data_IF_835655198041
#
_entry.id   IF_835655198041
#
_cell.length_a   1.000
_cell.length_b   1.000
_cell.length_c   1.000
_cell.angle_alpha   90.00
_cell.angle_beta   90.00
_cell.angle_gamma   90.00
#
_symmetry.space_group_name_H-M   'P 1'
#
loop_
_entity.id
_entity.type
_entity.pdbx_description
1 polymer ?
#
# COMPACT_ATOMS: atom_id res chain seq x y z
N UNK A 1 -0.50 -13.10 46.50
CA UNK A 1 -0.20 -13.34 45.25
C UNK A 1 -0.86 -12.09 44.83
N UNK A 2 -0.63 -11.32 44.13
CA UNK A 2 -1.18 -10.10 43.26
C UNK A 2 -1.21 -10.56 41.64
N UNK A 3 -2.90 -10.03 41.35
CA UNK A 3 -3.50 -10.45 40.61
C UNK A 3 -2.34 -9.71 39.28
N UNK A 4 -1.78 -10.46 38.10
CA UNK A 4 -1.60 -10.07 37.09
C UNK A 4 -3.04 -9.04 36.44
N UNK A 5 -2.80 -7.80 36.18
CA UNK A 5 -3.87 -7.10 35.85
C UNK A 5 -3.86 -7.81 34.23
N UNK A 6 -4.84 -7.77 33.42
CA UNK A 6 -4.65 -8.22 32.33
C UNK A 6 -4.59 -7.33 31.45
N UNK A 7 -3.28 -7.67 30.82
CA UNK A 7 -2.90 -6.36 29.44
C UNK A 7 -4.02 -6.87 28.43
N UNK A 8 -5.01 -6.06 28.30
CA UNK A 8 -5.85 -5.96 27.12
C UNK A 8 -5.28 -5.29 25.92
N UNK A 9 -4.30 -5.91 25.49
CA UNK A 9 -3.67 -5.44 23.79
C UNK A 9 -4.50 -5.51 22.97
N UNK A 10 -4.60 -4.35 21.75
CA UNK A 10 -5.92 -4.57 20.83
C UNK A 10 -5.19 -5.91 19.90
N UNK A 11 -5.97 -6.90 19.90
CA UNK A 11 -5.86 -7.96 19.35
C UNK A 11 -5.75 -7.57 18.02
N UNK A 12 -4.24 -7.68 17.35
CA UNK A 12 -4.20 -8.01 15.96
C UNK A 12 -4.36 -6.95 15.07
N UNK A 13 -3.53 -5.58 15.73
CA UNK A 13 -2.97 -4.17 14.48
C UNK A 13 -1.56 -5.28 13.85
N UNK A 14 -1.49 -4.63 12.88
CA UNK A 14 -0.59 -5.07 11.82
C UNK A 14 0.28 -3.89 11.57
N UNK A 15 1.52 -4.14 10.99
CA UNK A 15 2.52 -3.23 10.81
C UNK A 15 3.42 -3.42 9.66
N UNK A 16 3.22 -2.29 8.78
CA UNK A 16 3.49 -2.28 7.38
C UNK A 16 4.78 -1.39 7.43
N UNK A 17 5.73 -1.42 6.70
CA UNK A 17 6.38 -0.52 6.60
C UNK A 17 7.04 0.08 4.90
N UNK A 18 7.62 1.30 4.58
CA UNK A 18 8.03 1.11 3.16
C UNK A 18 9.92 0.90 3.03
N UNK A 19 9.90 0.34 2.01
CA UNK A 19 10.93 0.08 1.21
C UNK A 19 11.31 1.37 0.85
N UNK A 20 12.78 1.46 0.40
CA UNK A 20 13.80 2.27 0.00
C UNK A 20 13.56 1.66 -2.08
N UNK A 21 12.61 2.95 -2.66
CA UNK A 21 12.51 2.55 -3.96
C UNK A 21 13.32 3.80 -5.09
N UNK A 22 13.99 4.88 -4.04
CA UNK A 22 14.25 5.91 -4.60
C UNK A 22 15.26 6.07 -3.88
N UNK A 23 16.25 7.53 -4.40
CA UNK A 23 17.51 8.23 -3.88
C UNK A 23 18.61 7.36 -2.50
N UNK A 24 19.82 7.61 -1.98
CA UNK A 24 20.93 7.02 -1.98
C UNK A 24 20.69 5.36 -0.74
N UNK A 25 19.59 5.41 -0.31
CA UNK A 25 18.81 4.23 0.51
C UNK A 25 18.11 3.16 -0.77
N UNK A 26 18.08 3.70 -1.70
CA UNK A 26 17.52 2.63 -3.08
C UNK A 26 18.63 1.92 -3.17
N UNK A 27 19.35 0.80 -3.05
CA UNK A 27 20.57 -0.08 -3.44
C UNK A 27 20.19 -1.40 -2.74
N UNK A 28 20.69 -2.13 -3.45
CA UNK A 28 20.31 -4.18 -2.74
C UNK A 28 20.57 -4.14 -1.50
N UNK A 29 21.77 -3.42 -1.08
CA UNK A 29 21.33 -3.86 0.76
C UNK A 29 20.81 -2.83 1.03
N UNK A 30 20.05 -1.60 0.80
CA UNK A 30 19.14 -0.86 1.50
C UNK A 30 18.06 -1.53 1.66
N UNK A 31 17.67 -1.94 0.46
CA UNK A 31 16.15 -3.31 0.06
C UNK A 31 16.22 -4.29 1.03
N UNK A 32 17.18 -5.41 1.06
CA UNK A 32 17.65 -6.45 1.58
C UNK A 32 17.49 -6.44 3.00
N UNK A 33 18.37 -5.30 3.38
CA UNK A 33 18.79 -5.08 5.11
C UNK A 33 17.20 -4.68 5.45
N UNK A 34 16.54 -3.66 4.86
CA UNK A 34 15.87 -3.27 5.88
C UNK A 34 14.70 -4.23 5.28
N UNK A 35 14.86 -5.07 4.59
CA UNK A 35 12.90 -6.10 4.45
C UNK A 35 13.35 -7.04 5.80
N UNK A 36 14.63 -7.69 5.58
CA UNK A 36 15.34 -9.24 6.68
C UNK A 36 14.79 -8.23 8.18
N UNK A 37 15.40 -7.31 8.34
CA UNK A 37 15.89 -6.42 9.47
C UNK A 37 13.81 -6.33 10.09
N UNK A 38 13.12 -5.72 8.90
CA UNK A 38 11.41 -5.55 9.26
C UNK A 38 10.90 -7.45 9.64
N UNK A 39 11.18 -8.23 8.95
CA UNK A 39 11.06 -9.65 9.16
C UNK A 39 11.23 -9.58 10.72
N UNK A 40 12.58 -9.24 10.80
CA UNK A 40 13.00 -9.82 12.24
C UNK A 40 12.59 -9.19 13.38
N UNK A 41 11.83 -8.19 12.74
CA UNK A 41 11.29 -7.54 14.18
C UNK A 41 9.64 -7.74 13.95
N UNK A 42 9.31 -8.40 13.36
CA UNK A 42 7.75 -9.32 13.27
C UNK A 42 6.60 -7.80 12.76
N UNK A 43 7.62 -6.92 11.84
CA UNK A 43 6.82 -6.32 10.87
C UNK A 43 5.61 -7.73 9.99
N UNK A 44 4.70 -7.02 9.54
CA UNK A 44 3.71 -7.77 8.30
C UNK A 44 4.00 -7.65 7.69
N UNK A 45 4.28 -6.32 6.86
CA UNK A 45 4.40 -6.27 5.31
C UNK A 45 5.08 -5.31 5.07
N UNK A 46 5.93 -5.18 4.09
CA UNK A 46 6.94 -4.15 2.96
C UNK A 46 6.25 -3.57 2.06
N UNK A 47 6.57 -2.50 2.22
CA UNK A 47 5.24 -1.71 0.37
C UNK A 47 6.62 -1.12 0.27
N UNK A 48 6.42 -0.59 -1.30
CA UNK A 48 6.76 -0.10 -2.12
C UNK A 48 5.78 0.84 -2.76
N UNK A 49 5.89 2.13 -3.29
CA UNK A 49 5.44 2.66 -4.26
C UNK A 49 5.97 2.68 -6.02
N UNK A 50 4.94 2.70 -6.82
CA UNK A 50 5.41 2.92 -8.39
C UNK A 50 5.51 4.11 -9.17
N UNK A 51 6.65 4.38 -9.63
CA UNK A 51 7.22 4.91 -10.81
C UNK A 51 7.96 4.37 -12.17
N UNK A 52 7.99 4.36 -13.19
CA UNK A 52 8.28 3.87 -14.33
C UNK A 52 9.70 4.60 -14.90
N UNK A 53 9.05 5.79 -15.15
CA UNK A 53 9.90 7.44 -15.48
C UNK A 53 9.29 8.15 -14.90
N UNK A 54 10.15 9.49 -14.51
CA UNK A 54 9.71 10.56 -14.22
C UNK A 54 9.88 11.70 -15.51
N UNK A 55 9.40 12.56 -15.39
CA UNK A 55 9.51 13.49 -16.87
C UNK A 55 10.68 14.54 -16.33
N UNK A 56 11.14 15.42 -17.21
CA UNK A 56 12.20 16.65 -16.74
C UNK A 56 11.49 17.85 -15.86
N UNK A 57 10.18 17.58 -16.43
CA UNK A 57 9.25 18.69 -16.09
C UNK A 57 8.07 18.17 -15.99
N UNK A 58 6.81 18.99 -15.47
CA UNK A 58 5.08 18.22 -14.72
C UNK A 58 4.74 19.48 -14.71
N UNK A 59 3.52 19.96 -15.09
CA UNK A 59 2.41 20.55 -15.12
C UNK A 59 1.18 19.72 -13.53
N UNK A 60 1.88 18.29 -13.61
CA UNK A 60 0.41 17.70 -12.76
C UNK A 60 0.87 17.68 -11.24
N UNK A 61 -0.23 17.77 -10.48
CA UNK A 61 -0.13 17.97 -8.98
C UNK A 61 0.03 16.91 -8.43
N UNK A 62 1.05 16.96 -7.50
CA UNK A 62 1.34 15.89 -6.70
C UNK A 62 0.30 15.91 -5.68
N UNK A 63 -0.51 14.57 -5.21
CA UNK A 63 -1.87 15.09 -4.26
C UNK A 63 -1.43 14.82 -3.26
N UNK A 64 0.26 14.84 -2.82
CA UNK A 64 0.06 14.63 -1.07
C UNK A 64 1.57 15.26 -0.99
N UNK A 65 1.32 16.71 -1.07
CA UNK A 65 2.39 17.74 -1.11
C UNK A 65 1.19 19.15 -1.04
N UNK A 66 1.53 19.70 0.22
CA UNK A 66 0.91 20.93 -0.01
C UNK A 66 1.25 21.93 -0.86
N UNK A 67 2.41 21.93 -1.53
CA UNK A 67 3.02 22.40 -2.47
C UNK A 67 2.53 21.69 -3.86
N UNK A 68 1.87 20.85 -3.52
CA UNK A 68 1.46 20.35 -5.20
C UNK A 68 2.60 19.51 -5.93
N UNK A 69 3.82 19.94 -5.41
CA UNK A 69 5.43 19.26 -5.95
C UNK A 69 5.80 18.05 -5.22
N UNK A 70 6.22 17.09 -6.41
CA UNK A 70 6.45 15.59 -5.66
C UNK A 70 7.89 15.94 -5.12
N UNK A 71 8.17 15.36 -3.75
CA UNK A 71 9.12 16.17 -2.95
C UNK A 71 10.44 14.56 -2.97
N UNK A 72 10.93 14.12 -4.42
CA UNK A 72 11.78 13.20 -4.57
C UNK A 72 12.83 12.98 -5.58
N UNK A 73 13.53 12.38 -5.68
CA UNK A 73 14.44 12.28 -6.80
C UNK A 73 13.80 11.23 -7.69
N UNK A 74 13.69 11.64 -9.18
CA UNK A 74 13.59 10.76 -10.27
C UNK A 74 14.23 9.45 -10.46
N UNK A 75 15.16 8.94 -9.76
CA UNK A 75 15.87 7.32 -9.54
C UNK A 75 15.13 6.46 -9.15
N UNK A 76 13.58 6.35 -9.61
CA UNK A 76 12.93 5.06 -9.30
C UNK A 76 13.43 3.34 -9.63
N UNK A 77 13.30 2.93 -8.74
CA UNK A 77 13.91 1.50 -8.97
C UNK A 77 12.21 0.52 -9.26
N UNK A 78 12.00 -0.46 -10.44
CA UNK A 78 11.07 -0.89 -10.41
C UNK A 78 10.68 -1.60 -9.80
N UNK A 79 8.90 -1.36 -9.04
CA UNK A 79 8.81 -2.12 -8.29
C UNK A 79 8.39 -3.59 -8.01
N UNK A 80 8.04 -4.25 -9.08
CA UNK A 80 8.44 -6.43 -9.05
C UNK A 80 9.95 -6.33 -9.30
N UNK A 81 10.68 -5.67 -9.50
CA UNK A 81 12.31 -5.92 -9.49
C UNK A 81 12.57 -6.11 -8.30
N UNK A 82 11.70 -5.03 -7.43
CA UNK A 82 12.21 -4.98 -5.99
C UNK A 82 11.49 -6.27 -5.22
N UNK A 83 10.57 -5.97 -5.94
CA UNK A 83 9.09 -7.42 -4.78
C UNK A 83 9.51 -8.78 -5.23
N UNK A 84 10.49 -8.69 -6.44
CA UNK A 84 11.46 -10.21 -6.57
C UNK A 84 12.56 -10.56 -5.69
N UNK A 85 13.13 -9.68 -5.74
CA UNK A 85 14.46 -9.39 -5.07
C UNK A 85 14.02 -10.02 -3.31
N UNK A 86 13.20 -9.04 -3.33
CA UNK A 86 12.94 -9.08 -1.54
C UNK A 86 11.74 -10.11 -1.04
N UNK A 87 11.41 -11.17 -2.29
CA UNK A 87 10.58 -12.15 -1.94
C UNK A 87 11.85 -13.21 -1.72
N UNK A 88 12.78 -13.76 -2.59
CA UNK A 88 13.90 -14.48 -2.04
C UNK A 88 14.68 -13.86 -0.89
N UNK A 89 14.65 -12.75 -0.43
CA UNK A 89 15.45 -12.50 0.72
C UNK A 89 15.09 -12.69 2.10
N UNK A 90 13.36 -12.73 2.45
CA UNK A 90 12.20 -12.96 2.90
C UNK A 90 11.44 -13.93 3.36
N UNK A 91 11.27 -14.82 4.13
CA UNK A 91 10.11 -16.05 4.05
C UNK A 91 8.46 -15.55 4.44
N UNK A 92 8.73 -14.92 5.52
CA UNK A 92 6.82 -14.53 6.04
C UNK A 92 6.74 -12.99 5.66
N UNK A 93 7.47 -12.04 5.04
CA UNK A 93 6.87 -10.87 5.51
C UNK A 93 6.41 -10.67 3.67
N UNK A 94 5.41 -9.74 4.23
CA UNK A 94 3.86 -9.56 3.14
C UNK A 94 4.58 -9.07 1.99
N UNK A 95 4.54 -8.82 0.51
CA UNK A 95 4.92 -8.13 -0.24
C UNK A 95 3.68 -7.27 -1.21
N UNK A 96 3.68 -5.95 -0.62
CA UNK A 96 2.79 -5.08 -0.94
C UNK A 96 3.03 -3.90 -1.94
N UNK A 97 2.59 -3.71 -3.32
CA UNK A 97 2.31 -2.88 -3.91
C UNK A 97 1.60 -1.63 -3.46
N UNK A 98 2.46 -0.23 -2.72
CA UNK A 98 1.23 1.20 -2.38
C UNK A 98 1.71 1.95 -3.10
N UNK A 99 1.26 2.65 -4.58
CA UNK A 99 0.13 1.52 -4.97
C UNK A 99 0.85 1.45 -6.52
N UNK A 100 0.67 0.20 -6.79
CA UNK A 100 0.93 -0.02 -8.65
C UNK A 100 -0.11 0.81 -8.95
N UNK A 101 0.32 1.38 -10.44
CA UNK A 101 -0.24 1.94 -11.11
C UNK A 101 -0.92 1.72 -12.44
N UNK A 102 -1.99 0.75 -12.21
CA UNK A 102 -2.42 0.67 -12.77
C UNK A 102 -2.52 0.38 -14.29
N UNK A 103 -2.41 1.86 -14.93
CA UNK A 103 -2.38 1.63 -16.52
C UNK A 103 -1.18 1.97 -17.11
N UNK A 104 -0.41 2.15 -16.22
CA UNK A 104 1.06 2.01 -16.68
C UNK A 104 1.40 0.62 -17.29
N UNK A 105 0.92 -0.68 -16.87
CA UNK A 105 1.25 -1.60 -17.28
C UNK A 105 0.36 -2.13 -18.17
N UNK A 106 0.85 -3.46 -19.23
CA UNK A 106 -0.14 -4.34 -20.05
C UNK A 106 -1.21 -5.21 -18.62
N UNK A 107 -2.71 -5.33 -18.77
CA UNK A 107 -2.88 -5.89 -17.73
C UNK A 107 -2.70 -7.70 -18.08
N UNK A 108 -2.48 -8.29 -18.78
CA UNK A 108 -2.04 -9.38 -18.97
C UNK A 108 -1.17 -9.87 -18.74
N UNK A 109 -0.12 -8.77 -18.70
CA UNK A 109 1.65 -8.98 -18.65
C UNK A 109 1.32 -8.43 -16.98
N UNK A 110 1.11 -8.00 -16.23
CA UNK A 110 0.57 -7.67 -15.18
C UNK A 110 -0.07 -8.65 -13.93
N UNK A 111 -0.91 -9.11 -14.41
CA UNK A 111 -1.64 -10.67 -14.20
C UNK A 111 -0.83 -11.76 -14.02
N UNK A 112 0.30 -12.11 -15.08
CA UNK A 112 1.43 -12.97 -14.96
C UNK A 112 2.65 -12.84 -13.91
N UNK A 113 2.87 -11.31 -13.91
CA UNK A 113 3.92 -11.08 -13.01
C UNK A 113 3.75 -11.25 -11.67
N UNK A 114 2.27 -10.91 -11.29
CA UNK A 114 1.77 -10.69 -9.91
C UNK A 114 1.77 -12.45 -9.99
N UNK A 115 0.73 -13.13 -10.54
CA UNK A 115 0.74 -14.36 -10.21
C UNK A 115 2.15 -15.26 -10.21
N UNK A 116 2.98 -15.25 -10.98
CA UNK A 116 4.31 -15.52 -10.57
C UNK A 116 5.17 -15.43 -9.51
N UNK A 117 5.36 -14.13 -9.41
CA UNK A 117 5.85 -13.62 -7.68
C UNK A 117 5.13 -13.88 -6.56
N UNK A 118 3.75 -14.00 -6.30
CA UNK A 118 2.69 -14.93 -5.28
C UNK A 118 3.45 -16.25 -5.31
N UNK A 119 3.65 -17.37 -6.48
CA UNK A 119 4.01 -18.77 -6.68
C UNK A 119 5.18 -18.02 -5.68
N UNK A 120 6.86 -17.54 -6.30
CA UNK A 120 7.92 -17.42 -5.86
C UNK A 120 7.96 -17.00 -4.27
N UNK A 121 6.99 -16.36 -3.49
CA UNK A 121 6.89 -15.34 -2.45
C UNK A 121 6.05 -17.07 -1.50
N UNK A 122 5.88 -17.76 -2.49
CA UNK A 122 4.70 -18.53 -1.32
C UNK A 122 3.28 -17.96 -0.95
N UNK A 123 2.64 -17.10 -1.71
CA UNK A 123 1.79 -17.01 -1.22
C UNK A 123 1.35 -15.59 -0.66
N UNK A 124 2.47 -14.86 -0.44
CA UNK A 124 2.83 -13.67 0.32
C UNK A 124 2.57 -12.38 -0.74
N UNK A 125 1.77 -11.70 -1.60
CA UNK A 125 1.92 -10.86 -2.15
C UNK A 125 0.25 -10.23 -1.93
N UNK A 126 0.39 -8.56 -1.81
CA UNK A 126 -0.80 -8.21 -1.92
C UNK A 126 -0.77 -7.27 -3.01
N UNK A 127 -1.47 -6.83 -3.71
CA UNK A 127 -1.62 -6.08 -4.55
C UNK A 127 -2.47 -4.93 -4.48
N UNK A 128 -1.87 -3.82 -4.16
CA UNK A 128 -2.31 -2.04 -3.73
C UNK A 128 -2.37 -1.68 -5.50
N UNK A 129 -3.28 -1.37 -5.11
CA UNK A 129 -3.67 -0.36 -7.04
C UNK A 129 -4.01 1.24 -6.78
N UNK A 130 -3.57 1.56 -7.15
CA UNK A 130 -4.05 3.02 -7.84
C UNK A 130 -4.22 3.38 -9.39
N UNK A 131 -4.33 4.81 -9.98
CA UNK A 131 -4.91 5.32 -10.75
C UNK A 131 -4.21 5.53 -11.66
N UNK A 132 -3.35 6.53 -10.92
CA UNK A 132 -2.33 7.39 -11.32
C UNK A 132 -2.17 8.74 -11.19
N UNK A 133 -1.67 9.99 -11.31
CA UNK A 133 -1.52 11.13 -11.24
C UNK A 133 -0.82 11.97 -11.70
N UNK A 134 0.22 11.41 -12.21
CA UNK A 134 1.37 12.10 -13.26
C UNK A 134 1.12 11.91 -14.49
N UNK A 135 0.16 12.99 -15.53
CA UNK A 135 -0.27 12.76 -16.57
C UNK A 135 0.99 12.25 -17.82
N UNK A 136 2.11 13.31 -17.65
CA UNK A 136 3.52 12.96 -18.10
C UNK A 136 3.87 11.91 -18.56
N UNK A 137 4.24 10.82 -17.30
CA UNK A 137 4.82 9.35 -17.22
C UNK A 137 3.79 8.63 -18.15
N UNK A 138 1.80 8.48 -17.82
CA UNK A 138 1.18 8.42 -19.24
C UNK A 138 1.44 8.36 -20.45
N UNK A 139 1.59 9.57 -20.90
CA UNK A 139 2.34 10.20 -21.96
C UNK A 139 3.77 9.01 -22.53
N UNK A 140 4.84 9.38 -21.38
CA UNK A 140 5.63 8.75 -21.61
C UNK A 140 5.97 6.91 -22.12
N UNK A 141 4.83 6.08 -21.31
CA UNK A 141 4.56 4.84 -21.36
C UNK A 141 3.29 4.65 -22.29
N UNK A 142 2.71 5.65 -23.24
CA UNK A 142 2.08 5.64 -23.75
C UNK A 142 1.10 4.29 -23.66
N UNK A 143 0.53 5.02 -22.39
CA UNK A 143 -0.71 4.33 -21.22
C UNK A 143 -1.62 4.32 -21.92
N UNK A 144 -3.28 3.81 -21.72
CA UNK A 144 -4.29 4.59 -22.26
C UNK A 144 -4.55 6.01 -21.64
N UNK A 145 -5.44 6.52 -22.38
CA UNK A 145 -5.74 7.57 -21.77
C UNK A 145 -5.87 8.49 -20.61
N UNK A 146 -5.02 9.24 -19.70
CA UNK A 146 -5.42 9.69 -18.38
C UNK A 146 -6.51 9.78 -18.34
N UNK A 147 -7.45 10.74 -18.90
CA UNK A 147 -8.38 10.93 -18.53
C UNK A 147 -9.58 9.83 -18.22
N UNK A 148 -9.24 8.59 -18.76
CA UNK A 148 -10.11 7.61 -18.61
C UNK A 148 -9.30 6.25 -17.73
N UNK A 149 -8.25 6.98 -17.22
CA UNK A 149 -7.48 5.61 -15.96
C UNK A 149 -8.42 5.25 -15.14
N UNK A 150 -9.24 5.98 -14.96
CA UNK A 150 -10.47 4.94 -13.72
C UNK A 150 -11.14 3.80 -14.48
N UNK A 151 -11.72 3.98 -15.63
CA UNK A 151 -12.22 3.09 -16.27
C UNK A 151 -11.58 2.10 -16.55
N UNK A 152 -10.07 2.69 -17.13
CA UNK A 152 -9.32 1.46 -17.46
C UNK A 152 -8.64 0.39 -16.28
N UNK A 153 -8.74 1.22 -15.11
CA UNK A 153 -8.42 0.52 -13.87
C UNK A 153 -9.29 -0.62 -13.35
N UNK A 154 -10.65 -0.16 -13.44
CA UNK A 154 -11.76 -0.77 -13.09
C UNK A 154 -11.53 -1.97 -13.63
N UNK A 155 -11.17 -1.60 -15.58
CA UNK A 155 -10.91 -3.14 -16.30
C UNK A 155 -10.25 -3.74 -16.27
N UNK A 156 -8.79 -3.01 -15.65
CA UNK A 156 -7.94 -3.83 -15.33
C UNK A 156 -7.93 -4.74 -14.09
N UNK A 157 -8.66 -4.86 -13.59
CA UNK A 157 -8.70 -5.08 -12.01
C UNK A 157 -9.43 -6.57 -12.46
N UNK A 158 -10.43 -6.04 -13.57
CA UNK A 158 -11.45 -7.43 -14.25
C UNK A 158 -10.75 -8.76 -14.79
N UNK A 159 -9.77 -8.19 -15.47
CA UNK A 159 -9.07 -8.80 -16.36
C UNK A 159 -7.98 -9.90 -15.71
N UNK A 160 -7.37 -9.12 -14.73
CA UNK A 160 -6.52 -9.81 -13.68
C UNK A 160 -6.88 -10.87 -12.76
N UNK A 161 -8.24 -10.50 -12.37
CA UNK A 161 -9.12 -11.37 -11.12
C UNK A 161 -9.44 -12.40 -12.24
N UNK A 162 -9.72 -12.14 -13.66
CA UNK A 162 -10.06 -13.38 -14.50
C UNK A 162 -9.53 -14.67 -14.76
N UNK A 163 -7.77 -13.93 -15.36
CA UNK A 163 -7.10 -14.52 -15.74
C UNK A 163 -5.82 -15.29 -14.69
N UNK A 164 -6.40 -15.18 -13.18
CA UNK A 164 -5.89 -15.85 -12.14
C UNK A 164 -7.02 -16.79 -11.48
N UNK A 165 -8.43 -16.77 -11.75
CA UNK A 165 -9.10 -18.04 -11.77
C UNK A 165 -9.52 -18.78 -13.21
N UNK A 166 -9.31 -18.57 -14.08
CA UNK A 166 -10.36 -19.14 -15.46
C UNK A 166 -8.72 -19.58 -16.59
N UNK A 167 -9.18 -20.89 -16.68
CA UNK A 167 -8.15 -21.17 -18.08
C UNK A 167 -8.68 -21.99 -19.05
N UNK A 168 -8.68 -22.37 -19.92
CA UNK A 168 -8.86 -20.71 -21.11
C UNK A 168 -9.39 -19.52 -20.88
N UNK A 169 -9.15 -18.74 -20.95
CA UNK A 169 -9.57 -17.24 -20.48
C UNK A 169 -9.90 -16.25 -22.02
N UNK A 170 -11.22 -16.13 -21.64
CA UNK A 170 -11.42 -15.06 -22.73
C UNK A 170 -12.25 -13.78 -22.09
N UNK A 171 -11.71 -12.27 -22.45
CA UNK A 171 -12.09 -11.39 -22.34
C UNK A 171 -12.56 -10.34 -22.99
N UNK A 172 -13.43 -9.72 -23.51
CA UNK A 172 -14.28 -8.28 -24.07
C UNK A 172 -14.25 -7.14 -23.42
N UNK A 173 -13.52 -6.26 -23.75
CA UNK A 173 -13.93 -5.11 -22.76
C UNK A 173 -13.48 -3.64 -23.85
N UNK A 174 -14.09 -2.65 -22.81
CA UNK A 174 -13.47 -1.23 -24.09
C UNK A 174 -12.21 -0.92 -24.17
N UNK A 175 -11.58 -0.96 -23.31
CA UNK A 175 -9.59 -0.76 -23.42
C UNK A 175 -9.09 -2.58 -24.09
N UNK A 176 -9.51 -3.46 -23.86
CA UNK A 176 -8.48 -4.33 -23.67
C UNK A 176 -9.75 -5.53 -24.22
N UNK A 177 -8.95 -5.94 -24.56
CA UNK A 177 -9.42 -7.79 -25.58
C UNK A 177 -8.65 -9.38 -25.61
N UNK A 178 -8.80 -10.06 -25.29
CA UNK A 178 -8.70 -11.24 -25.64
C UNK A 178 -8.98 -12.52 -25.78
N UNK A 179 -9.00 -13.67 -26.77
CA UNK A 179 -9.61 -14.80 -26.78
C UNK A 179 -8.71 -15.99 -26.44
N UNK A 180 -9.14 -16.86 -25.67
CA UNK A 180 -9.03 -18.70 -25.35
C UNK A 180 -7.94 -18.54 -24.69
N UNK A 181 -6.94 -17.90 -23.88
CA UNK A 181 -5.67 -17.64 -23.72
C UNK A 181 -5.30 -18.42 -22.64
N UNK A 182 -4.20 -19.26 -22.01
CA UNK A 182 -3.72 -19.88 -20.76
C UNK A 182 -2.56 -18.42 -20.14
N UNK A 183 -2.95 -18.54 -18.81
CA UNK A 183 -2.27 -17.45 -18.16
C UNK A 183 -2.34 -18.16 -16.73
N UNK A 184 -0.83 -19.45 -16.82
CA UNK A 184 -0.48 -20.40 -15.78
C UNK A 184 1.05 -20.28 -15.62
N UNK A 185 1.16 -20.47 -14.39
CA UNK A 185 0.80 -20.33 -13.15
C UNK A 185 -0.45 -19.88 -12.60
N UNK A 186 -1.71 -20.07 -12.00
CA UNK A 186 -2.24 -19.60 -11.15
C UNK A 186 -1.45 -18.79 -9.68
N UNK A 187 -1.97 -18.01 -9.24
CA UNK A 187 -1.49 -17.60 -7.73
C UNK A 187 -1.57 -18.86 -6.88
N UNK A 188 -0.75 -18.69 -5.73
CA UNK A 188 -1.05 -19.61 -4.82
C UNK A 188 -2.44 -19.26 -3.91
N UNK A 189 -2.28 -18.01 -3.78
CA UNK A 189 -3.61 -17.33 -3.05
C UNK A 189 -4.73 -17.47 -3.49
N UNK A 190 -5.95 -18.43 -2.81
CA UNK A 190 -7.39 -18.33 -3.33
C UNK A 190 -7.88 -17.30 -2.79
N UNK A 191 -9.07 -16.57 -3.40
CA UNK A 191 -9.61 -16.85 -5.31
C UNK A 191 -8.14 -16.54 -5.91
N UNK A 192 -7.62 -15.71 -5.55
CA UNK A 192 -6.43 -14.92 -6.20
C UNK A 192 -5.69 -13.84 -5.08
N UNK A 193 -4.28 -13.02 -4.97
CA UNK A 193 -3.90 -12.23 -4.30
C UNK A 193 -5.08 -10.97 -3.92
N UNK A 194 -5.04 -10.57 -2.43
CA UNK A 194 -5.51 -9.23 -2.02
C UNK A 194 -5.79 -8.36 -2.67
N UNK A 195 -6.58 -7.71 -3.27
CA UNK A 195 -6.84 -6.59 -4.00
C UNK A 195 -6.96 -5.54 -3.12
N UNK A 196 -6.04 -4.38 -3.13
CA UNK A 196 -5.98 -3.28 -2.24
C UNK A 196 -5.96 -1.96 -3.09
N UNK A 197 -7.30 -1.09 -3.02
CA UNK A 197 -7.67 -0.02 -3.81
C UNK A 197 -7.05 1.33 -3.02
N UNK A 198 -6.11 1.79 -3.32
CA UNK A 198 -5.72 3.38 -3.02
C UNK A 198 -6.44 4.43 -3.18
N UNK A 199 -6.10 5.81 -2.03
CA UNK A 199 -6.82 6.46 -2.84
C UNK A 199 -8.45 7.07 -1.72
N UNK A 200 -8.66 7.93 -1.26
CA UNK A 200 -10.04 8.07 -0.66
C UNK A 200 -11.41 9.33 -1.69
N UNK A 201 -11.19 9.15 -2.18
CA UNK A 201 -12.37 10.00 -3.54
C UNK A 201 -13.14 9.12 -3.40
N UNK A 202 -14.98 9.32 -4.09
CA UNK A 202 -16.32 8.34 -3.90
C UNK A 202 -15.18 7.73 -5.62
N UNK A 203 -14.99 7.92 -6.12
CA UNK A 203 -14.66 7.02 -7.14
C UNK A 203 -13.51 5.78 -6.63
N UNK A 204 -12.57 5.99 -5.81
CA UNK A 204 -11.55 5.01 -5.25
C UNK A 204 -12.73 4.16 -3.91
N UNK A 205 -13.84 5.01 -3.34
CA UNK A 205 -14.52 4.08 -2.39
C UNK A 205 -15.08 3.27 -3.59
N UNK A 206 -16.44 3.43 -4.84
CA UNK A 206 -16.75 2.56 -5.31
C UNK A 206 -16.04 1.87 -6.06
N UNK A 207 -14.79 1.70 -6.39
CA UNK A 207 -13.69 0.89 -6.76
C UNK A 207 -13.59 0.01 -5.99
N UNK A 208 -13.30 0.11 -4.56
CA UNK A 208 -12.86 -0.44 -3.50
C UNK A 208 -14.24 -1.65 -3.29
N UNK A 209 -15.40 -0.97 -2.98
CA UNK A 209 -16.72 -1.82 -2.56
C UNK A 209 -16.99 -2.60 -4.21
N UNK A 210 -16.57 -2.16 -5.31
CA UNK A 210 -17.21 -3.44 -6.21
C UNK A 210 -15.90 -4.41 -6.59
N UNK A 211 -14.47 -4.17 -6.56
CA UNK A 211 -13.62 -4.97 -6.78
C UNK A 211 -12.68 -4.92 -5.44
N UNK A 212 -12.33 -4.40 -4.98
CA UNK A 212 -11.54 -4.43 -3.51
C UNK A 212 -11.33 -5.31 -2.89
N UNK A 213 -10.37 -6.32 -2.46
CA UNK A 213 -10.57 -6.98 -1.00
C UNK A 213 -10.02 -6.27 0.32
N UNK A 214 -9.36 -5.08 0.15
CA UNK A 214 -9.35 -4.06 1.06
C UNK A 214 -9.21 -2.78 0.20
N UNK A 215 -9.45 -1.68 1.33
CA UNK A 215 -9.20 -0.42 1.16
C UNK A 215 -7.63 0.04 1.69
N UNK A 216 -6.77 1.19 0.86
CA UNK A 216 -5.37 1.76 1.49
C UNK A 216 -5.50 3.39 1.37
N UNK A 217 -6.41 3.94 2.11
CA UNK A 217 -6.03 5.81 2.28
C UNK A 217 -4.37 5.77 2.87
N UNK A 218 -4.27 7.31 2.60
CA UNK A 218 -3.23 7.86 2.35
C UNK A 218 -4.08 8.92 3.80
N UNK A 219 -2.90 9.35 5.04
CA UNK A 219 -3.37 10.19 5.71
C UNK A 219 -2.10 10.70 6.71
N UNK A 220 -2.43 11.03 7.96
CA UNK A 220 -1.45 11.77 8.98
C UNK A 220 -0.70 12.92 8.29
N UNK A 221 -1.27 13.24 7.05
CA UNK A 221 0.33 14.04 6.45
C UNK A 221 -0.64 15.65 6.53
N UNK A 222 0.18 16.46 5.96
CA UNK A 222 -0.52 17.68 6.18
C UNK A 222 -1.06 18.59 4.76
N UNK A 223 -0.74 17.55 3.76
CA UNK A 223 -1.57 17.83 2.84
C UNK A 223 -2.96 16.80 2.90
N UNK A 224 -3.26 15.78 3.53
CA UNK A 224 -4.34 14.80 3.81
C UNK A 224 -4.29 14.21 5.40
N UNK A 225 -4.73 15.33 6.08
CA UNK A 225 -4.47 15.05 7.88
C UNK A 225 -5.54 13.74 7.97
N UNK A 226 -6.41 13.11 7.37
CA UNK A 226 -7.63 12.34 7.69
C UNK A 226 -7.44 11.78 8.72
N UNK A 227 -7.85 12.52 10.13
CA UNK A 227 -8.27 11.97 11.11
C UNK A 227 -9.21 10.92 11.60
N UNK A 228 -8.66 9.91 13.07
CA UNK A 228 -9.59 9.00 13.34
C UNK A 228 -11.55 9.22 13.05
N UNK A 229 -11.84 10.27 13.36
CA UNK A 229 -13.08 10.82 12.99
C UNK A 229 -13.69 10.83 11.40
N UNK A 230 -13.04 11.25 10.61
CA UNK A 230 -13.24 11.60 9.12
C UNK A 230 -12.54 10.44 8.60
N UNK A 231 -11.93 9.20 8.92
CA UNK A 231 -11.63 8.10 8.40
C UNK A 231 -12.47 7.02 8.95
N UNK A 232 -13.48 7.24 9.91
CA UNK A 232 -14.70 6.90 10.59
C UNK A 232 -15.98 6.80 9.77
N UNK A 233 -15.85 7.73 8.84
CA UNK A 233 -16.64 8.72 8.47
C UNK A 233 -17.14 7.73 6.75
N UNK A 234 -15.55 7.75 6.02
CA UNK A 234 -15.18 6.94 4.71
C UNK A 234 -15.54 5.64 4.48
N UNK A 235 -15.36 5.01 6.09
CA UNK A 235 -15.54 3.72 6.42
C UNK A 235 -16.94 3.14 6.50
N UNK A 236 -17.54 3.84 7.53
CA UNK A 236 -19.35 3.63 6.96
C UNK A 236 -19.31 3.94 5.54
N UNK A 237 -19.01 5.15 4.90
CA UNK A 237 -19.36 5.40 3.64
C UNK A 237 -19.10 3.86 2.57
N UNK A 238 -17.67 3.36 2.37
CA UNK A 238 -17.31 2.01 2.32
C UNK A 238 -18.62 1.08 2.25
N UNK A 239 -18.74 1.02 3.29
CA UNK A 239 -19.86 -0.10 4.22
C UNK A 239 -20.73 0.00 3.40
N UNK A 240 -21.66 1.07 3.12
CA UNK A 240 -22.83 1.18 2.42
C UNK A 240 -22.46 0.74 0.84
N UNK A 241 -21.34 1.27 0.59
CA UNK A 241 -21.28 0.80 -0.74
C UNK A 241 -20.96 -0.37 -1.45
N UNK A 242 -20.35 -1.24 -0.40
CA UNK A 242 -20.13 -2.92 -0.61
C UNK A 242 -21.26 -3.05 -0.31
N UNK A 243 -22.41 -3.12 0.35
CA UNK A 243 -23.76 -3.53 0.68
C UNK A 243 -24.62 -3.19 -0.66
N UNK A 244 -24.56 -2.12 -1.24
CA UNK A 244 -25.58 -1.50 -2.23
C UNK A 244 -25.28 -2.20 -3.37
N UNK A 245 -23.64 -3.08 -3.76
CA UNK A 245 -22.99 -4.01 -4.75
C UNK A 245 -23.61 -5.28 -4.31
N UNK A 246 -24.14 -5.96 -3.51
CA UNK A 246 -24.50 -7.02 -2.66
C UNK A 246 -23.33 -7.66 -2.34
N UNK A 247 -21.96 -7.26 -2.02
CA UNK A 247 -21.19 -7.99 -0.94
C UNK A 247 -20.85 -7.76 1.00
N UNK A 248 -20.43 -8.78 1.20
CA UNK A 248 -20.33 -8.04 3.04
C UNK A 248 -19.31 -7.05 2.60
N UNK A 249 -19.66 -6.04 3.78
CA UNK A 249 -18.71 -5.05 3.54
C UNK A 249 -17.39 -5.77 4.94
N UNK A 250 -17.41 -6.51 6.18
CA UNK A 250 -16.74 -6.80 6.52
C UNK A 250 -15.62 -7.75 6.11
N UNK A 251 -15.53 -8.50 4.75
CA UNK A 251 -14.49 -9.13 4.07
C UNK A 251 -13.49 -7.63 3.26
N UNK A 252 -13.90 -6.47 3.90
CA UNK A 252 -12.93 -5.21 3.09
C UNK A 252 -11.94 -5.40 4.56
N UNK A 253 -10.55 -5.20 4.17
CA UNK A 253 -9.78 -5.06 4.97
C UNK A 253 -9.61 -3.22 4.83
N UNK A 254 -9.04 -2.83 5.98
CA UNK A 254 -8.33 -1.27 5.97
C UNK A 254 -7.25 -1.20 6.15
N UNK A 255 -6.48 -1.17 5.66
CA UNK A 255 -4.97 -0.62 5.71
C UNK A 255 -4.46 0.81 5.66
N UNK A 256 -4.35 1.68 6.79
CA UNK A 256 -4.29 3.28 6.58
C UNK A 256 -2.83 3.23 6.76
N UNK A 257 -2.24 4.27 5.30
CA UNK A 257 -0.97 4.92 5.21
C UNK A 257 -0.60 5.71 6.14
N UNK A 258 0.56 5.41 6.75
CA UNK A 258 0.54 7.05 7.71
C UNK A 258 2.08 7.46 7.76
N UNK A 259 2.69 8.00 6.40
CA UNK A 259 3.61 8.19 6.25
C UNK A 259 5.08 9.22 7.33
N UNK A 260 4.09 9.46 8.31
CA UNK A 260 5.03 10.10 9.31
C UNK A 260 5.21 9.56 10.61
N UNK A 261 6.17 9.10 10.72
CA UNK A 261 6.61 8.49 12.11
C UNK A 261 8.03 9.37 12.94
N UNK A 262 7.70 10.61 13.75
CA UNK A 262 8.76 11.18 14.40
C UNK A 262 8.86 11.11 15.81
N UNK A 263 9.36 10.03 16.47
CA UNK A 263 9.63 10.44 18.00
C UNK A 263 10.19 11.70 18.41
N UNK A 264 11.06 12.26 17.90
CA UNK A 264 11.75 13.54 17.75
C UNK A 264 11.14 15.19 17.54
N UNK A 265 9.77 15.11 17.36
CA UNK A 265 9.31 16.30 16.69
C UNK A 265 9.38 17.08 17.79
N UNK A 266 9.80 18.12 18.15
CA UNK A 266 9.47 18.96 19.60
C UNK A 266 8.12 19.39 19.68
N UNK A 267 8.12 19.16 21.20
CA UNK A 267 6.78 19.76 21.57
C UNK A 267 6.82 21.39 21.55
N UNK A 268 6.55 21.83 20.03
CA UNK A 268 6.50 23.43 19.92
C UNK A 268 5.00 23.52 19.54
N UNK A 269 4.47 24.56 19.92
CA UNK A 269 3.57 25.33 20.43
C UNK A 269 2.37 25.23 19.26
N UNK A 270 2.47 23.65 18.80
CA UNK A 270 1.14 23.78 17.64
C UNK A 270 0.79 22.27 18.47
N UNK A 271 -0.54 22.31 17.41
CA UNK A 271 -1.49 20.80 17.21
C UNK A 271 -0.31 20.03 17.68
N UNK A 272 -0.32 18.51 18.00
CA UNK A 272 0.43 17.19 17.80
C UNK A 272 0.00 16.57 17.12
N UNK A 273 0.73 16.37 15.73
CA UNK A 273 0.62 15.37 14.40
C UNK A 273 0.72 13.92 15.01
N UNK A 274 -0.49 13.25 14.61
CA UNK A 274 -0.67 12.38 14.71
C UNK A 274 0.67 11.03 14.43
N UNK A 275 1.12 10.00 15.09
CA UNK A 275 1.96 8.94 15.24
C UNK A 275 3.51 9.73 15.23
N UNK A 276 3.28 11.14 16.15
CA UNK A 276 4.41 12.06 16.62
C UNK A 276 4.51 11.89 18.18
N UNK A 277 5.37 12.38 18.81
CA UNK A 277 6.00 12.70 19.81
C UNK A 277 6.33 11.23 20.63
N UNK A 278 6.09 11.19 21.94
CA UNK A 278 6.08 10.15 22.64
C UNK A 278 5.91 8.33 22.30
N UNK A 279 6.41 7.89 22.55
CA UNK A 279 6.14 6.29 22.87
C UNK A 279 4.41 6.27 22.68
N UNK A 280 4.06 6.39 24.11
CA UNK A 280 2.88 6.22 24.81
C UNK A 280 1.83 7.06 23.59
N UNK A 281 2.13 8.14 23.27
CA UNK A 281 1.36 8.94 22.44
C UNK A 281 0.75 8.62 21.56
N UNK A 282 1.78 7.60 20.53
CA UNK A 282 1.89 7.23 19.57
C UNK A 282 1.07 5.75 19.27
N UNK A 283 1.27 5.01 21.00
CA UNK A 283 0.70 3.71 20.91
C UNK A 283 -1.31 4.50 20.98
N UNK A 284 -1.21 5.69 22.04
CA UNK A 284 -2.74 6.20 22.07
C UNK A 284 -3.53 6.40 20.38
N UNK A 285 -3.06 6.87 19.51
CA UNK A 285 -2.87 6.96 18.11
C UNK A 285 -3.06 5.96 17.39
N UNK A 286 -2.40 4.90 17.51
CA UNK A 286 -2.45 3.59 16.94
C UNK A 286 -3.83 2.86 17.38
N UNK A 287 -3.81 2.90 18.66
CA UNK A 287 -5.13 2.16 19.36
C UNK A 287 -6.14 3.30 18.90
N UNK A 288 -6.60 4.14 18.71
CA UNK A 288 -7.47 5.40 18.24
C UNK A 288 -7.94 4.76 16.82
N UNK A 289 -6.83 4.13 16.17
CA UNK A 289 -7.60 4.04 14.57
C UNK A 289 -7.71 2.94 14.84
N UNK A 290 -7.06 1.61 15.50
CA UNK A 290 -7.69 0.34 15.77
C UNK A 290 -8.88 0.02 16.33
N UNK A 291 -9.59 1.05 16.94
CA UNK A 291 -11.06 1.37 17.63
C UNK A 291 -12.02 1.57 16.47
N UNK A 292 -11.69 1.84 15.14
CA UNK A 292 -12.12 2.23 14.32
C UNK A 292 -12.42 1.54 13.18
N UNK A 293 -11.44 0.21 12.52
CA UNK A 293 -11.63 -0.87 12.15
C UNK A 293 -10.35 -1.19 11.41
N UNK A 294 -9.39 -0.09 11.47
CA UNK A 294 -8.39 0.00 11.11
C UNK A 294 -7.37 -1.41 11.69
N UNK A 295 -7.11 -2.47 10.72
CA UNK A 295 -6.27 -2.96 10.87
C UNK A 295 -4.45 -3.57 10.83
N UNK A 296 -3.89 -2.33 9.81
CA UNK A 296 -2.57 -2.47 9.42
C UNK A 296 -2.18 -0.60 9.38
N UNK A 297 -1.39 -0.60 10.28
CA UNK A 297 -0.82 0.54 10.04
C UNK A 297 0.33 0.82 9.23
N UNK A 298 0.53 1.44 8.29
CA UNK A 298 1.80 1.46 7.46
C UNK A 298 2.82 2.95 7.46
N UNK A 299 3.85 2.64 8.00
CA UNK A 299 4.92 4.09 8.19
C UNK A 299 6.27 4.09 7.58
N UNK A 300 6.61 5.11 7.49
CA UNK A 300 7.87 5.66 6.51
C UNK A 300 8.83 5.76 7.33
N UNK A 301 9.77 5.05 7.30
CA UNK A 301 11.22 5.10 8.50
C UNK A 301 12.15 5.17 7.75
N UNK A 302 11.92 5.15 6.64
CA UNK A 302 13.54 6.30 5.88
C UNK A 302 14.07 7.51 6.33
N UNK A 303 15.44 7.01 6.53
CA UNK A 303 16.36 8.23 6.61
C UNK A 303 17.32 8.80 5.04
N UNK A 304 18.27 9.48 5.77
CA UNK A 304 18.97 9.71 4.59
C UNK A 304 20.27 9.07 4.60
N UNK A 305 20.36 8.56 5.51
CA UNK A 305 21.66 7.03 5.73
C UNK A 305 20.84 5.20 6.25
N UNK A 306 21.12 4.56 5.61
CA UNK A 306 20.88 3.25 6.09
C UNK A 306 20.32 2.83 7.41
N UNK A 307 21.56 3.11 8.39
CA UNK A 307 21.60 3.12 9.46
C UNK A 307 20.89 4.11 10.21
N UNK A 308 19.83 5.09 9.96
CA UNK A 308 18.98 5.52 9.96
C UNK A 308 17.84 5.10 9.81
N UNK A 309 17.59 5.08 8.90
CA UNK A 309 16.46 3.68 8.72
C UNK A 309 16.31 2.56 9.47
N UNK A 310 17.18 2.07 9.81
CA UNK A 310 17.28 0.59 10.57
C UNK A 310 17.44 1.04 12.01
N UNK A 311 17.88 1.96 12.47
CA UNK A 311 17.29 2.91 14.17
C UNK A 311 16.20 3.07 13.94
N UNK A 312 15.60 3.87 13.14
CA UNK A 312 13.88 4.13 13.36
C UNK A 312 13.03 2.63 13.28
N UNK A 313 13.35 2.02 12.53
CA UNK A 313 12.54 0.79 12.51
C UNK A 313 12.99 0.11 13.83
N UNK A 314 14.19 -0.27 14.09
CA UNK A 314 14.24 -1.00 15.15
C UNK A 314 13.29 -0.57 16.86
N UNK A 315 14.20 1.28 16.42
CA UNK A 315 13.35 1.93 17.86
C UNK A 315 11.63 1.88 17.71
N UNK A 316 10.88 1.66 16.76
CA UNK A 316 9.36 1.80 16.60
C UNK A 316 8.85 0.28 16.89
N UNK A 317 9.61 -0.63 16.81
CA UNK A 317 9.36 -2.40 17.15
C UNK A 317 10.07 -2.32 18.62
N UNK A 318 11.02 -1.61 19.22
CA UNK A 318 11.38 -1.95 20.65
C UNK A 318 10.12 -0.55 21.79
N UNK A 319 9.90 0.51 21.24
CA UNK A 319 9.81 0.85 22.27
C UNK A 319 7.64 1.18 22.20
N UNK A 320 7.25 1.34 21.01
CA UNK A 320 5.69 1.31 20.56
C UNK A 320 4.87 0.37 20.60
N UNK A 321 5.73 -0.88 19.86
CA UNK A 321 4.54 -2.51 19.12
C UNK A 321 4.63 -2.76 20.69
N UNK A 322 5.10 -2.94 21.59
CA UNK A 322 4.86 -3.68 23.36
C UNK A 322 3.71 -2.54 23.68
N UNK A 323 3.30 -1.51 22.97
CA UNK A 323 2.54 -0.57 24.22
C UNK A 323 1.07 -0.73 23.68
N UNK A 324 0.79 -1.71 22.35
CA UNK A 324 -0.28 -1.96 21.63
C UNK A 324 -0.94 -3.00 22.06
#
# INVERSE_FOLDING_TARGET
MPACAGMTGVVGMRYGFYLPTRGPTATREGVVGLAREGERLGFHSAMIADHVVFPTESDSTYPYTVSGKHPGGRDALDAFSILGVVAGATEKLRLVTSVLVLPYRNPVLTAKMVASLDVLSGGRVTLGVGTGWLREEFEALSSPSFERRGAVSDEWIRIMKQLWTTSPASFEGEFYRYKDVLCEPFPLQKPHPPIWVGGHSKAALRRTARYGDGWHPVGAIAAMPLPPQELRALIGELHRLTEAVGRDPTTIEVSYKAPLYDTHLPAGGGERKHFSGSPDEIAGDIRAFAAIGVKELVFDFRGEALAESMARLQRFAAEVMPLV
#
